data_IF_342275171027
#
_entry.id   IF_342275171027
#
_cell.length_a   1.000
_cell.length_b   1.000
_cell.length_c   1.000
_cell.angle_alpha   90.00
_cell.angle_beta   90.00
_cell.angle_gamma   90.00
#
_symmetry.space_group_name_H-M   'P 1'
#
loop_
_entity.id
_entity.type
_entity.pdbx_description
1 polymer ?
#
# COMPACT_ATOMS: atom_id res chain seq x y z
N UNK A 1 4.15 17.21 -0.55
CA UNK A 1 3.56 16.50 0.00
C UNK A 1 4.93 15.90 0.33
N UNK A 2 4.63 15.50 1.91
CA UNK A 2 5.72 14.96 2.92
C UNK A 2 5.15 13.08 2.98
N UNK A 3 5.69 12.20 2.28
CA UNK A 3 5.13 11.05 2.13
C UNK A 3 6.21 10.38 3.00
N UNK A 4 5.31 9.41 3.60
CA UNK A 4 6.18 8.76 5.23
C UNK A 4 5.82 7.36 5.31
N UNK A 5 6.15 6.21 4.90
CA UNK A 5 5.62 5.13 5.35
C UNK A 5 6.24 4.49 6.99
N UNK A 6 5.07 3.87 7.48
CA UNK A 6 5.41 3.46 9.00
C UNK A 6 4.51 2.08 8.38
N UNK A 7 5.28 1.03 9.55
CA UNK A 7 5.03 0.13 9.58
C UNK A 7 3.88 -0.12 10.53
N UNK A 8 2.72 -0.82 10.14
CA UNK A 8 1.43 -1.20 11.17
C UNK A 8 1.67 -1.82 12.38
N UNK A 9 1.50 -1.02 13.71
CA UNK A 9 1.66 -1.19 15.28
C UNK A 9 0.28 -0.94 15.95
N UNK A 10 0.68 -1.34 17.30
CA UNK A 10 -0.20 -0.94 18.14
C UNK A 10 -1.03 0.69 18.60
N UNK A 11 -0.22 1.39 17.59
CA UNK A 11 -0.42 3.06 17.69
C UNK A 11 -1.66 3.21 16.48
N UNK A 12 -1.13 2.42 15.23
CA UNK A 12 -1.52 2.94 14.08
C UNK A 12 -2.51 1.98 13.30
N UNK A 13 -2.76 0.93 14.10
CA UNK A 13 -3.44 0.17 13.29
C UNK A 13 -5.18 -0.10 13.06
N UNK A 14 -5.85 0.81 14.26
CA UNK A 14 -6.87 0.75 14.34
C UNK A 14 -7.57 2.35 13.46
N UNK A 15 -6.93 3.31 13.14
CA UNK A 15 -6.81 4.00 12.39
C UNK A 15 -6.78 3.48 10.70
N UNK A 16 -6.00 2.70 10.57
CA UNK A 16 -5.53 2.49 9.14
C UNK A 16 -6.74 1.53 8.87
N UNK A 17 -7.46 0.96 9.41
CA UNK A 17 -8.78 -0.27 9.01
C UNK A 17 -9.78 0.61 9.32
N UNK A 18 -9.93 1.92 9.53
CA UNK A 18 -11.15 2.92 9.08
C UNK A 18 -10.51 3.63 7.68
N UNK A 19 -10.00 3.61 7.08
CA UNK A 19 -9.28 4.02 6.22
C UNK A 19 -10.71 3.64 5.15
N UNK A 20 -11.07 4.63 3.84
CA UNK A 20 -12.23 3.37 2.97
C UNK A 20 -11.68 4.19 1.61
N UNK A 21 -12.19 2.98 0.29
CA UNK A 21 -12.42 4.39 -0.53
C UNK A 21 -13.85 4.38 -1.33
N UNK A 22 -14.12 5.06 -2.49
CA UNK A 22 -15.23 5.56 -2.61
C UNK A 22 -16.17 4.02 -3.08
N UNK A 23 -17.31 4.38 -2.36
CA UNK A 23 -17.99 3.39 -2.63
C UNK A 23 -18.42 2.40 -4.40
N UNK A 24 -17.47 2.77 -5.33
CA UNK A 24 -17.82 1.95 -6.38
C UNK A 24 -16.36 1.24 -6.66
N UNK A 25 -15.49 1.55 -5.70
CA UNK A 25 -14.36 0.99 -5.15
C UNK A 25 -14.66 -0.29 -4.49
N UNK A 26 -15.03 -0.31 -3.48
CA UNK A 26 -14.88 -1.20 -2.67
C UNK A 26 -14.94 -2.25 -3.40
N UNK A 27 -15.19 -2.83 -4.22
CA UNK A 27 -15.60 -4.44 -4.37
C UNK A 27 -13.91 -4.78 -5.26
N UNK A 28 -13.59 -3.66 -5.54
CA UNK A 28 -11.87 -3.83 -5.98
C UNK A 28 -11.00 -4.10 -4.98
N UNK A 29 -10.91 -3.56 -3.87
CA UNK A 29 -10.08 -3.79 -3.63
C UNK A 29 -10.06 -4.13 -1.61
N UNK A 30 -9.48 -5.17 -1.60
CA UNK A 30 -9.49 -5.94 0.01
C UNK A 30 -9.23 -4.99 0.99
N UNK A 31 -10.05 -5.11 1.81
CA UNK A 31 -9.95 -4.29 3.04
C UNK A 31 -8.83 -4.37 3.80
N UNK A 32 -8.43 -3.56 4.36
CA UNK A 32 -6.91 -3.13 4.94
C UNK A 32 -6.85 -3.83 6.65
N UNK A 33 -8.12 -4.25 6.48
CA UNK A 33 -7.92 -5.31 8.03
C UNK A 33 -7.42 -6.58 7.63
N UNK A 34 -8.23 -7.07 6.61
CA UNK A 34 -7.81 -8.45 5.70
C UNK A 34 -6.49 -8.47 5.17
N UNK A 35 -6.24 -7.36 4.93
CA UNK A 35 -4.03 -6.92 4.05
C UNK A 35 -3.72 -6.82 5.66
N UNK A 36 -3.68 -6.67 6.63
CA UNK A 36 -2.90 -7.03 7.74
C UNK A 36 -3.27 -8.25 8.38
N UNK A 37 -4.39 -8.66 8.36
CA UNK A 37 -4.39 -10.12 8.64
C UNK A 37 -3.73 -11.16 8.32
N UNK A 38 -3.66 -11.18 7.04
CA UNK A 38 -3.11 -11.86 5.76
C UNK A 38 -1.68 -12.00 5.67
N UNK A 39 -1.30 -10.46 6.01
CA UNK A 39 0.55 -10.55 6.55
C UNK A 39 1.14 -11.53 7.74
N UNK A 40 0.04 -11.09 8.58
CA UNK A 40 0.60 -11.74 9.74
C UNK A 40 0.37 -13.91 9.91
N UNK A 41 -0.30 -14.27 8.48
CA UNK A 41 -0.40 -15.47 8.61
C UNK A 41 0.43 -16.21 7.50
N UNK A 42 0.68 -15.19 6.32
CA UNK A 42 1.04 -15.36 5.48
C UNK A 42 2.53 -14.64 5.22
N UNK A 43 4.08 -15.43 5.69
CA UNK A 43 4.98 -14.31 5.29
C UNK A 43 5.61 -13.90 3.67
N UNK A 44 6.50 -13.19 3.77
CA UNK A 44 6.92 -12.35 2.59
C UNK A 44 5.93 -10.96 2.17
N UNK A 45 4.91 -10.75 3.40
CA UNK A 45 3.96 -9.80 2.75
C UNK A 45 4.12 -8.66 3.93
N UNK A 46 4.50 -7.18 3.57
CA UNK A 46 4.95 -6.05 4.12
C UNK A 46 4.26 -5.01 4.12
N UNK A 47 2.86 -4.80 5.12
CA UNK A 47 2.09 -3.96 5.54
C UNK A 47 2.42 -2.33 5.74
N UNK A 48 1.72 -1.50 4.67
CA UNK A 48 2.70 -0.03 5.42
C UNK A 48 1.46 0.97 5.65
N UNK A 49 1.20 1.61 6.31
CA UNK A 49 0.56 3.12 6.55
C UNK A 49 1.34 4.43 5.54
N UNK A 50 0.16 5.09 5.12
CA UNK A 50 0.98 6.12 4.49
C UNK A 50 0.61 7.59 4.57
N UNK A 51 1.37 8.05 4.98
CA UNK A 51 1.28 9.66 5.73
C UNK A 51 1.64 10.46 5.05
N UNK A 52 0.90 11.59 4.82
CA UNK A 52 1.92 12.86 4.81
C UNK A 52 2.29 13.90 5.78
N UNK A 53 2.89 14.00 6.28
CA UNK A 53 3.50 14.54 7.38
C UNK A 53 3.24 13.45 8.66
N UNK A 54 1.92 14.16 8.89
CA UNK A 54 1.79 13.60 10.51
C UNK A 54 0.03 12.56 10.13
N UNK A 55 -0.37 13.14 9.07
CA UNK A 55 -1.56 12.66 8.49
C UNK A 55 -1.65 11.06 7.74
N UNK A 56 -2.68 10.34 8.15
CA UNK A 56 -2.64 9.11 7.29
C UNK A 56 -3.39 8.98 6.35
N UNK A 57 -3.29 8.76 5.20
CA UNK A 57 -3.97 9.09 3.60
C UNK A 57 -4.43 7.86 3.13
N UNK A 58 -3.57 6.88 3.31
CA UNK A 58 -3.78 5.23 2.97
C UNK A 58 -2.98 4.65 3.87
N UNK A 59 -3.15 3.01 2.23
CA UNK A 59 -2.09 1.84 2.68
C UNK A 59 -1.61 1.45 1.56
N UNK A 60 -0.64 0.39 1.51
CA UNK A 60 -0.49 -0.45 0.71
C UNK A 60 0.41 -1.73 1.84
N UNK A 61 0.71 -2.67 0.60
CA UNK A 61 1.09 -3.87 1.10
C UNK A 61 1.91 -4.45 -0.15
N UNK A 62 3.21 -4.59 0.32
CA UNK A 62 4.23 -5.23 -0.86
C UNK A 62 5.17 -6.48 -0.63
N UNK A 63 5.01 -7.57 -1.77
CA UNK A 63 5.50 -8.76 -1.17
C UNK A 63 6.50 -9.38 -1.74
N UNK A 64 7.31 -10.28 -1.44
CA UNK A 64 8.05 -11.01 -1.79
C UNK A 64 7.86 -12.21 -2.19
N UNK A 65 7.91 -12.58 -3.66
CA UNK A 65 7.64 -13.80 -4.49
C UNK A 65 8.76 -14.59 -4.21
N UNK A 66 9.57 -15.68 -3.36
CA UNK A 66 10.49 -16.50 -3.23
C UNK A 66 11.09 -17.39 -4.49
N UNK A 67 9.55 -17.36 -5.35
CA UNK A 67 9.73 -18.32 -6.83
C UNK A 67 10.38 -17.64 -7.56
N UNK A 68 10.36 -16.21 -8.08
CA UNK A 68 10.86 -15.88 -9.24
C UNK A 68 11.52 -14.75 -9.21
N UNK A 69 11.69 -14.67 -7.41
CA UNK A 69 12.58 -13.20 -6.90
C UNK A 69 11.75 -11.94 -7.13
N UNK A 70 11.00 -11.95 -7.22
CA UNK A 70 10.64 -10.50 -7.80
C UNK A 70 9.77 -10.46 -6.47
N UNK A 71 9.21 -8.83 -6.55
CA UNK A 71 8.83 -8.31 -5.63
C UNK A 71 7.42 -7.35 -6.25
N UNK A 72 6.17 -7.27 -5.71
CA UNK A 72 5.00 -7.40 -5.92
C UNK A 72 4.51 -6.13 -4.76
N UNK A 73 4.01 -5.12 -5.55
CA UNK A 73 2.98 -4.11 -4.41
C UNK A 73 1.58 -4.60 -4.59
N UNK A 74 0.92 -5.50 -3.98
CA UNK A 74 -0.09 -6.16 -4.01
C UNK A 74 -1.39 -5.65 -3.50
N UNK A 75 -1.10 -4.26 -3.04
CA UNK A 75 -1.94 -3.96 -2.02
C UNK A 75 -1.50 -2.11 -2.09
N UNK A 76 -2.63 -1.24 -2.52
CA UNK A 76 -2.44 0.17 -2.51
C UNK A 76 -4.06 0.93 -2.16
N UNK A 77 -4.10 1.81 -1.79
CA UNK A 77 -5.39 2.52 -1.76
C UNK A 77 -4.97 3.39 -1.08
N UNK A 78 -5.87 4.98 -1.42
CA UNK A 78 -5.97 6.22 -0.35
C UNK A 78 -7.48 6.37 -0.15
N UNK A 79 -7.48 6.78 1.15
CA UNK A 79 -8.42 7.23 1.78
C UNK A 79 -9.44 7.85 0.30
N UNK A 80 -10.65 7.91 0.75
CA UNK A 80 -11.72 9.09 -0.39
C UNK A 80 -11.33 10.11 -0.32
N UNK A 81 -11.02 10.85 1.01
CA UNK A 81 -10.42 11.96 1.26
C UNK A 81 -9.42 12.68 0.66
N UNK A 82 -9.03 11.37 0.27
CA UNK A 82 -7.35 11.99 -0.58
C UNK A 82 -7.07 11.83 -1.96
N UNK A 83 -7.94 10.92 -2.51
CA UNK A 83 -7.90 10.75 -3.96
C UNK A 83 -8.05 11.80 -5.10
N UNK A 84 -7.68 11.99 -5.67
CA UNK A 84 -7.23 12.36 -6.69
C UNK A 84 -6.39 13.75 -6.45
N UNK A 85 -5.51 13.37 -5.98
CA UNK A 85 -4.43 14.31 -5.62
C UNK A 85 -2.84 14.34 -5.68
N UNK A 86 -2.42 12.94 -6.22
CA UNK A 86 -1.41 12.76 -6.84
C UNK A 86 -0.80 11.72 -6.15
N UNK A 87 -1.04 11.09 -4.52
CA UNK A 87 -1.15 10.27 -3.69
C UNK A 87 -0.24 9.29 -4.37
N UNK A 88 -0.94 8.21 -4.90
CA UNK A 88 -1.04 6.77 -5.75
C UNK A 88 0.33 7.39 -6.08
N UNK A 89 0.07 8.21 -7.51
CA UNK A 89 1.67 7.59 -8.09
C UNK A 89 3.02 8.32 -7.08
N UNK A 90 2.82 9.46 -6.45
CA UNK A 90 3.72 9.78 -5.27
C UNK A 90 4.39 8.35 -4.61
N UNK A 91 3.51 7.30 -4.15
CA UNK A 91 4.28 6.20 -3.39
C UNK A 91 4.36 5.54 -4.02
N UNK A 92 3.47 5.43 -5.35
CA UNK A 92 4.46 4.02 -6.19
C UNK A 92 5.87 4.23 -6.02
N UNK A 93 6.26 5.73 -6.88
CA UNK A 93 7.67 5.74 -6.81
C UNK A 93 8.35 6.07 -5.70
N UNK A 94 7.83 6.13 -4.38
CA UNK A 94 8.60 6.54 -3.13
C UNK A 94 8.74 4.41 -2.75
N UNK A 95 8.26 3.81 -3.10
CA UNK A 95 8.17 2.40 -2.59
C UNK A 95 9.32 1.84 -3.73
N UNK A 96 9.01 2.23 -5.13
CA UNK A 96 10.51 2.11 -6.49
C UNK A 96 11.93 2.25 -5.57
N UNK A 97 11.74 3.78 -5.10
CA UNK A 97 13.04 4.01 -4.08
C UNK A 97 13.32 3.19 -3.51
N UNK A 98 12.88 2.90 -2.88
CA UNK A 98 13.04 2.40 -1.11
C UNK A 98 13.48 1.19 -1.51
N UNK A 99 12.97 0.08 -2.29
CA UNK A 99 13.26 -1.05 -2.64
C UNK A 99 14.25 -1.40 -2.92
N UNK A 100 14.33 -0.17 -4.20
CA UNK A 100 16.00 -0.06 -4.92
C UNK A 100 16.88 0.26 -3.86
N UNK A 101 16.78 0.85 -3.13
CA UNK A 101 18.11 1.13 -2.30
C UNK A 101 18.48 -0.11 -1.28
N UNK A 102 17.27 -0.46 -1.20
CA UNK A 102 17.74 -1.97 0.35
C UNK A 102 18.28 -3.55 -0.62
N UNK A 103 17.43 -3.21 -1.93
CA UNK A 103 18.07 -4.30 -2.58
C UNK A 103 18.22 -4.33 -4.20
N UNK A 104 19.11 -3.10 -4.72
CA UNK A 104 19.65 -2.86 -5.69
C UNK A 104 18.76 -3.33 -6.91
N UNK A 105 19.28 -3.58 -8.16
CA UNK A 105 18.04 -3.62 -9.16
C UNK A 105 17.55 -4.84 -9.25
N UNK A 106 16.36 -4.53 -8.77
CA UNK A 106 14.79 -5.76 -8.97
C UNK A 106 14.06 -5.52 -9.88
N UNK A 107 13.19 -6.32 -9.88
CA UNK A 107 11.54 -6.35 -10.32
C UNK A 107 10.72 -6.10 -9.60
N UNK A 108 9.90 -5.14 -9.65
CA UNK A 108 9.01 -5.12 -9.34
C UNK A 108 7.99 -4.47 -9.97
N UNK A 109 6.62 -5.35 -9.85
CA UNK A 109 5.22 -5.46 -10.68
C UNK A 109 4.57 -4.90 -9.72
N UNK A 110 3.29 -4.50 -10.13
CA UNK A 110 2.15 -4.49 -9.75
C UNK A 110 0.70 -4.84 -10.64
N UNK A 111 -0.32 -5.10 -9.91
CA UNK A 111 -1.77 -5.44 -10.28
C UNK A 111 -2.66 -4.34 -9.85
N UNK A 112 -3.50 -3.96 -11.02
CA UNK A 112 -4.32 -3.02 -10.45
C UNK A 112 -5.63 -3.59 -11.65
N UNK A 113 -6.97 -3.28 -11.21
CA UNK A 113 -8.31 -3.31 -12.02
C UNK A 113 -8.02 -2.25 -12.98
N UNK A 114 -8.61 -2.43 -13.80
CA UNK A 114 -8.56 -0.83 -14.90
C UNK A 114 -9.64 -0.14 -14.48
N UNK A 115 -10.92 -0.61 -13.96
CA UNK A 115 -12.17 0.28 -12.72
C UNK A 115 -11.70 0.94 -11.71
N UNK A 116 -10.55 0.34 -11.47
CA UNK A 116 -9.91 1.14 -10.65
C UNK A 116 -8.29 2.32 -9.87
N UNK A 117 -9.13 2.81 -11.89
CA UNK A 117 -7.61 3.11 -12.11
C UNK A 117 -7.56 4.78 -11.28
N UNK A 118 -8.29 5.18 -10.28
CA UNK A 118 -7.95 6.57 -9.49
C UNK A 118 -7.26 6.14 -8.00
N UNK A 119 -6.67 5.30 -7.84
CA UNK A 119 -5.84 5.09 -6.79
C UNK A 119 -4.93 5.38 -6.31
#
# INVERSE_FOLDING_TARGET
>A
MNLIFKAIDNDNWSECIELSVEENQKCFVASNAYSILESKFEEGNYPLAIYDGEVMVGFLMYSFDSDDNSWWMCRLMMDKKYQGKGYGRATILKLLELLKEEHGNIKVYTSFEPENSVA
#
